data_IF_936313250700
#
_entry.id   IF_936313250700
#
_cell.length_a   1.000
_cell.length_b   1.000
_cell.length_c   1.000
_cell.angle_alpha   90.00
_cell.angle_beta   90.00
_cell.angle_gamma   90.00
#
_symmetry.space_group_name_H-M   'P 1'
#
loop_
_entity.id
_entity.type
_entity.pdbx_description
1 polymer ?
#
# COMPACT_ATOMS: atom_id res chain seq x y z
N UNK A 1 7.18 -9.88 -4.93
CA UNK A 1 7.60 -9.83 -3.00
C UNK A 1 6.63 -8.72 -2.46
N UNK A 2 6.50 -9.36 -1.41
CA UNK A 2 5.52 -8.97 -0.53
C UNK A 2 5.89 -8.14 0.88
N UNK A 3 6.16 -7.19 1.33
CA UNK A 3 6.38 -6.75 3.21
C UNK A 3 5.38 -6.49 3.45
N UNK A 4 5.49 -6.57 4.87
CA UNK A 4 4.45 -6.46 6.01
C UNK A 4 5.16 -5.57 7.14
N UNK A 5 4.24 -4.16 7.64
CA UNK A 5 4.47 -3.34 8.57
C UNK A 5 3.59 -3.36 9.72
N UNK A 6 3.85 -3.13 10.75
CA UNK A 6 3.00 -3.23 11.64
C UNK A 6 3.10 -1.88 12.25
N UNK A 7 1.56 -1.25 11.35
CA UNK A 7 0.91 -0.10 11.92
C UNK A 7 0.63 0.01 13.93
N UNK A 8 1.48 -0.32 14.31
CA UNK A 8 1.00 0.20 15.92
C UNK A 8 0.15 0.75 16.76
N UNK A 9 -0.04 1.91 16.08
CA UNK A 9 -1.24 3.01 17.13
C UNK A 9 -1.94 2.59 16.24
N UNK A 10 -2.65 1.81 15.60
CA UNK A 10 -3.66 1.83 14.79
C UNK A 10 -4.09 0.16 14.70
N UNK A 11 -3.26 -0.80 15.38
CA UNK A 11 -3.51 -1.84 15.39
C UNK A 11 -3.79 -2.87 14.33
N UNK A 12 -3.35 -2.33 13.12
CA UNK A 12 -3.26 -2.89 11.53
C UNK A 12 -2.31 -2.76 11.08
N UNK A 13 -1.90 -3.87 9.72
CA UNK A 13 -0.74 -3.92 8.80
C UNK A 13 -0.81 -3.64 7.61
N UNK A 14 0.23 -2.98 7.55
CA UNK A 14 0.26 -2.70 6.13
C UNK A 14 1.16 -3.82 5.55
N UNK A 15 0.48 -3.92 4.50
CA UNK A 15 1.14 -4.98 3.14
C UNK A 15 1.31 -3.75 2.03
N UNK A 16 2.36 -4.27 1.44
CA UNK A 16 3.26 -3.48 0.28
C UNK A 16 3.62 -4.69 -0.78
N UNK A 17 3.18 -5.04 -1.99
CA UNK A 17 3.58 -5.93 -3.17
C UNK A 17 3.58 -5.18 -4.80
N UNK A 18 4.67 -6.35 -5.09
CA UNK A 18 5.19 -5.86 -6.28
C UNK A 18 4.56 -6.93 -7.24
N UNK A 19 3.53 -7.26 -6.96
CA UNK A 19 3.55 -8.81 -7.82
C UNK A 19 1.66 -8.95 -7.30
N UNK A 20 0.90 -9.03 -8.33
CA UNK A 20 -0.80 -9.76 -8.04
C UNK A 20 -0.69 -11.14 -8.09
N UNK A 21 0.44 -11.80 -8.45
CA UNK A 21 0.75 -13.12 -8.63
C UNK A 21 1.16 -13.56 -7.37
N UNK A 22 1.71 -12.69 -6.46
CA UNK A 22 2.37 -13.02 -5.30
C UNK A 22 0.76 -12.88 -4.46
N UNK A 23 0.19 -11.96 -4.53
CA UNK A 23 -0.88 -11.26 -3.28
C UNK A 23 -2.27 -12.64 -3.14
N UNK A 24 -2.53 -12.81 -4.49
CA UNK A 24 -4.22 -12.99 -4.83
C UNK A 24 -4.85 -13.97 -3.87
N UNK A 25 -3.63 -15.06 -3.59
CA UNK A 25 -3.92 -16.61 -2.95
C UNK A 25 -3.64 -16.33 -1.82
N UNK A 26 -3.35 -15.22 -1.04
CA UNK A 26 -2.68 -14.98 0.27
C UNK A 26 -3.52 -14.49 1.09
N UNK A 27 -4.48 -13.77 0.42
CA UNK A 27 -5.34 -12.33 1.09
C UNK A 27 -6.76 -12.88 1.00
N UNK A 28 -7.35 -12.25 2.07
CA UNK A 28 -8.83 -12.08 1.39
C UNK A 28 -9.82 -10.72 1.74
N UNK A 29 -10.55 -10.44 1.45
CA UNK A 29 -10.81 -9.28 1.94
C UNK A 29 -12.70 -9.79 3.16
N UNK A 30 -12.73 -9.31 4.21
CA UNK A 30 -13.80 -8.63 4.97
C UNK A 30 -15.13 -7.31 5.02
N UNK A 31 -14.38 -6.46 4.01
CA UNK A 31 -14.98 -5.27 3.65
C UNK A 31 -15.73 -5.61 2.06
N UNK A 32 -16.35 -4.54 2.00
CA UNK A 32 -17.17 -4.36 0.54
C UNK A 32 -16.38 -4.39 -0.63
N UNK A 33 -15.26 -4.30 -0.80
CA UNK A 33 -14.24 -3.50 -1.67
C UNK A 33 -13.73 -4.93 -2.41
N UNK A 34 -14.14 -5.34 -3.72
CA UNK A 34 -13.77 -6.36 -4.73
C UNK A 34 -12.14 -7.19 -4.48
N UNK A 35 -11.71 -7.62 -4.22
CA UNK A 35 -10.59 -8.32 -4.25
C UNK A 35 -9.99 -9.20 -5.59
N UNK A 36 -9.81 -8.15 -6.74
CA UNK A 36 -9.04 -8.67 -8.06
C UNK A 36 -8.25 -7.96 -8.38
N UNK A 37 -7.82 -8.04 -9.14
CA UNK A 37 -6.38 -7.18 -10.23
C UNK A 37 -7.21 -6.12 -10.90
N UNK A 38 -6.38 -5.05 -10.42
CA UNK A 38 -7.22 -3.57 -11.77
C UNK A 38 -5.93 -4.25 -12.77
N UNK A 39 -6.62 -3.48 -13.67
CA UNK A 39 -6.25 -4.09 -15.40
C UNK A 39 -5.49 -2.85 -16.12
N UNK A 40 -5.86 -1.77 -15.08
CA UNK A 40 -5.35 -0.26 -16.10
C UNK A 40 -5.17 0.62 -15.32
N UNK A 41 -4.54 0.08 -13.60
CA UNK A 41 -4.04 0.89 -13.10
C UNK A 41 -2.34 0.48 -12.52
N UNK A 42 -1.12 1.80 -12.25
CA UNK A 42 -0.25 0.66 -11.82
C UNK A 42 -0.15 0.76 -10.61
N UNK A 43 -0.65 1.23 -9.75
CA UNK A 43 -1.19 0.58 -8.10
C UNK A 43 -2.20 0.43 -7.92
N UNK A 44 -2.57 -0.45 -6.71
CA UNK A 44 -3.99 -0.39 -5.97
C UNK A 44 -3.87 -0.70 -4.57
N UNK A 45 -4.58 -0.01 -3.87
CA UNK A 45 -4.97 -0.41 -2.25
C UNK A 45 -5.91 -0.75 -2.42
N UNK A 46 -6.21 -1.98 -1.66
CA UNK A 46 -7.13 -2.73 -1.17
C UNK A 46 -7.55 -2.66 0.26
N UNK A 47 -8.59 -2.58 0.60
CA UNK A 47 -9.01 -1.54 1.57
C UNK A 47 -9.52 -3.52 2.54
N UNK A 48 -9.62 -3.10 4.28
CA UNK A 48 -9.98 -4.31 4.55
C UNK A 48 -9.65 -5.33 4.63
N UNK A 49 -8.56 -5.75 4.14
CA UNK A 49 -7.62 -7.01 3.81
C UNK A 49 -7.06 -7.68 5.39
N UNK A 50 -7.48 -9.23 5.08
CA UNK A 50 -6.92 -9.91 6.45
C UNK A 50 -5.54 -11.23 5.23
N UNK A 51 -4.60 -11.61 6.36
CA UNK A 51 -3.65 -12.43 5.99
C UNK A 51 -4.57 -13.61 5.93
N UNK A 52 -4.37 -14.52 4.91
CA UNK A 52 -5.21 -16.15 5.19
C UNK A 52 -3.71 -17.06 5.88
N UNK A 53 -2.65 -16.53 6.19
CA UNK A 53 -1.79 -17.10 7.24
C UNK A 53 -1.74 -16.62 8.65
N UNK A 54 -1.88 -15.65 9.49
CA UNK A 54 -1.89 -14.87 10.13
C UNK A 54 -2.71 -14.31 10.60
N UNK A 55 -4.30 -14.13 9.71
CA UNK A 55 -5.21 -13.80 10.57
C UNK A 55 -5.21 -12.36 10.99
N UNK A 56 -4.30 -11.59 10.63
CA UNK A 56 -3.97 -10.03 10.98
C UNK A 56 -4.99 -9.66 9.61
N UNK A 57 -5.29 -7.88 10.03
CA UNK A 57 -6.37 -7.13 9.60
C UNK A 57 -5.68 -6.09 8.58
N UNK A 58 -5.28 -5.30 7.83
CA UNK A 58 -5.07 -4.15 7.61
C UNK A 58 -5.45 -3.66 6.02
N UNK A 59 -4.55 -3.27 5.57
CA UNK A 59 -4.65 -2.66 3.50
C UNK A 59 -2.95 -3.06 3.09
N UNK A 60 -3.63 -3.64 2.25
CA UNK A 60 -2.76 -3.84 0.69
C UNK A 60 -2.69 -2.85 -0.12
N UNK A 61 -1.34 -2.36 -0.51
CA UNK A 61 -1.15 -1.68 -1.95
C UNK A 61 -0.12 -2.87 -2.57
N UNK A 62 -0.83 -3.14 -4.37
CA UNK A 62 -0.01 -3.68 -4.94
C UNK A 62 0.41 -2.72 -6.14
N UNK A 63 1.04 -2.77 -5.95
CA UNK A 63 2.25 -2.14 -7.56
C UNK A 63 2.77 -2.62 -8.63
N UNK A 64 1.60 -2.86 -9.81
CA UNK A 64 2.18 -4.15 -10.48
C UNK A 64 2.65 -3.79 -11.55
N UNK A 65 2.91 -2.62 -12.03
CA UNK A 65 4.01 -2.51 -13.00
C UNK A 65 5.71 -1.67 -12.83
N UNK A 66 6.51 -2.00 -11.72
CA UNK A 66 7.34 -1.59 -11.18
C UNK A 66 8.27 -0.91 -12.02
N UNK A 67 8.55 -1.31 -13.39
CA UNK A 67 9.40 -1.03 -14.62
C UNK A 67 8.53 -0.08 -15.58
N UNK A 68 7.30 0.59 -15.18
CA UNK A 68 7.01 1.80 -15.93
C UNK A 68 7.19 2.83 -14.37
N UNK A 69 7.13 2.42 -13.36
CA UNK A 69 7.05 3.40 -12.36
C UNK A 69 8.39 3.56 -12.36
N UNK A 70 8.83 4.79 -12.92
CA UNK A 70 10.31 4.93 -12.60
C UNK A 70 10.00 6.82 -12.65
N UNK A 71 11.51 7.56 -12.30
CA UNK A 71 11.10 9.13 -12.31
C UNK A 71 10.16 9.68 -11.21
N UNK A 72 9.25 10.21 -11.80
CA UNK A 72 8.46 11.45 -11.12
C UNK A 72 7.16 10.77 -11.06
N UNK A 73 6.79 9.32 -11.76
CA UNK A 73 5.45 8.46 -11.58
C UNK A 73 5.45 7.52 -10.40
N UNK A 74 6.77 7.56 -9.49
CA UNK A 74 6.69 6.68 -8.68
C UNK A 74 6.39 7.60 -7.55
N UNK A 75 6.96 8.80 -7.57
CA UNK A 75 6.36 9.62 -6.66
C UNK A 75 4.63 10.18 -6.59
N UNK A 76 4.04 10.13 -7.58
CA UNK A 76 2.80 10.52 -7.49
C UNK A 76 1.99 9.33 -7.26
N UNK A 77 2.41 7.90 -7.68
CA UNK A 77 1.91 6.80 -7.17
C UNK A 77 2.12 6.73 -5.82
N UNK A 78 3.13 7.06 -5.09
CA UNK A 78 3.53 6.52 -3.95
C UNK A 78 2.54 7.06 -2.93
N UNK A 79 2.20 8.65 -3.60
CA UNK A 79 1.93 9.85 -2.38
C UNK A 79 -0.02 9.29 -3.07
N UNK A 80 -0.34 9.12 -3.72
CA UNK A 80 -1.73 8.56 -4.36
C UNK A 80 -1.82 7.18 -3.36
N UNK A 81 -1.22 6.42 -3.55
CA UNK A 81 -1.65 4.89 -3.02
C UNK A 81 -1.54 5.15 -1.05
N UNK A 82 -0.51 6.09 -0.64
CA UNK A 82 -0.31 6.54 0.36
C UNK A 82 -1.74 6.89 0.91
N UNK A 83 -2.23 8.48 0.46
CA UNK A 83 -3.69 8.42 0.40
C UNK A 83 -4.57 7.28 0.83
N UNK A 84 -4.66 6.57 -0.17
CA UNK A 84 -5.85 5.93 -0.05
C UNK A 84 -5.59 4.97 1.11
N UNK A 85 -4.45 4.23 0.73
CA UNK A 85 -4.02 3.75 2.08
C UNK A 85 -4.26 4.02 4.28
N UNK A 86 -4.14 5.43 4.19
CA UNK A 86 -4.44 6.34 5.20
C UNK A 86 -5.98 6.40 5.62
N UNK A 87 -6.53 6.52 4.69
CA UNK A 87 -8.48 6.58 4.35
C UNK A 87 -8.83 5.55 4.76
N UNK A 88 -8.02 4.20 4.18
CA UNK A 88 -8.75 3.08 4.31
C UNK A 88 -8.84 2.76 5.72
N UNK A 89 -7.59 2.57 6.54
CA UNK A 89 -7.37 2.88 7.98
C UNK A 89 -8.53 3.74 8.69
N UNK A 90 -8.40 4.96 8.70
CA UNK A 90 -9.26 5.88 9.22
C UNK A 90 -10.78 5.77 9.45
N UNK A 91 -10.89 5.54 8.01
CA UNK A 91 -12.50 4.85 7.42
C UNK A 91 -12.76 3.60 7.87
N UNK A 92 -11.99 3.05 8.47
CA UNK A 92 -12.27 1.65 9.36
C UNK A 92 -12.38 1.69 11.19
N UNK A 93 -11.65 2.49 11.48
CA UNK A 93 -11.27 3.04 12.57
C UNK A 93 -12.38 4.62 12.92
N UNK A 94 -12.70 5.27 12.28
CA UNK A 94 -13.97 5.74 12.64
C UNK A 94 -13.10 7.00 12.86
N UNK A 95 -11.84 7.13 12.70
CA UNK A 95 -11.03 8.76 12.85
C UNK A 95 -11.38 9.64 11.73
N UNK A 96 -11.52 10.60 12.41
CA UNK A 96 -11.88 11.75 11.25
C UNK A 96 -11.03 12.66 11.04
N UNK A 97 -11.56 13.63 10.05
CA UNK A 97 -10.40 14.80 9.15
C UNK A 97 -10.53 15.70 9.76
N UNK A 98 -9.72 16.61 10.32
CA UNK A 98 -9.87 18.11 10.17
C UNK A 98 -8.71 18.65 9.86
N UNK A 99 -9.59 19.71 8.85
CA UNK A 99 -8.25 20.59 8.36
C UNK A 99 -7.29 22.09 9.54
N UNK A 100 -7.82 21.48 10.69
CA UNK A 100 -6.81 22.39 11.68
C UNK A 100 -6.02 21.46 12.43
N UNK A 101 -6.33 20.31 12.45
CA UNK A 101 -5.69 19.08 13.50
C UNK A 101 -5.91 17.34 12.81
N UNK A 102 -4.57 18.14 11.09
CA UNK A 102 -4.83 17.33 10.05
C UNK A 102 -2.98 16.37 10.64
N UNK A 103 -2.76 16.80 11.56
CA UNK A 103 -1.50 16.06 12.01
C UNK A 103 -1.26 14.21 11.88
N UNK A 104 -2.49 14.18 12.62
CA UNK A 104 -2.56 12.47 12.23
C UNK A 104 -2.56 11.99 10.95
N UNK A 105 -2.99 12.78 10.15
CA UNK A 105 -3.23 12.28 8.92
C UNK A 105 -2.01 12.83 8.23
N UNK A 106 -1.52 13.41 8.06
CA UNK A 106 0.24 13.90 7.53
C UNK A 106 1.27 12.92 8.09
N UNK A 107 1.52 13.01 9.28
CA UNK A 107 1.87 11.41 10.09
C UNK A 107 2.11 10.51 9.03
N UNK A 108 0.40 9.72 9.22
CA UNK A 108 0.03 8.55 8.39
C UNK A 108 0.70 8.28 7.15
N UNK A 109 0.09 9.54 5.95
CA UNK A 109 0.79 9.41 4.15
C UNK A 109 2.00 9.55 4.45
N UNK A 110 2.79 10.53 5.36
CA UNK A 110 4.32 9.79 5.30
C UNK A 110 4.76 8.95 5.45
N UNK A 111 4.40 7.48 6.88
CA UNK A 111 4.56 6.66 7.46
C UNK A 111 4.50 5.86 6.31
N UNK A 112 3.48 5.60 5.29
CA UNK A 112 2.68 4.77 4.00
C UNK A 112 3.98 5.15 3.47
N UNK A 113 3.77 6.13 2.52
CA UNK A 113 4.85 6.96 1.58
C UNK A 113 6.20 5.66 1.88
N UNK A 114 6.63 6.08 3.10
CA UNK A 114 7.86 5.60 3.60
C UNK A 114 8.05 3.80 3.08
N UNK A 115 7.37 3.16 3.92
CA UNK A 115 7.04 1.80 3.94
C UNK A 115 7.05 1.54 2.25
N UNK A 116 5.95 2.39 1.21
CA UNK A 116 5.93 1.84 -0.02
C UNK A 116 7.47 2.32 -0.87
N UNK A 117 8.48 3.36 -0.48
CA UNK A 117 9.82 3.38 -0.79
C UNK A 117 10.78 2.42 -0.75
N UNK A 118 10.05 1.86 0.37
CA UNK A 118 11.22 0.79 1.03
C UNK A 118 11.42 -0.24 0.35
N UNK A 119 10.32 -0.85 -0.31
CA UNK A 119 9.91 -1.80 -1.38
C UNK A 119 10.36 -1.86 -2.38
N UNK A 120 10.04 0.03 -3.06
CA UNK A 120 10.30 -0.15 -4.23
C UNK A 120 11.34 0.09 -4.66
N UNK A 121 12.27 1.08 -4.05
CA UNK A 121 13.69 1.25 -3.63
C UNK A 121 14.75 0.23 -4.22
N UNK A 122 14.57 -0.98 -3.98
CA UNK A 122 15.28 -2.27 -4.20
C UNK A 122 14.96 -2.36 -5.82
N UNK A 123 13.70 -2.60 -6.36
CA UNK A 123 13.38 -2.93 -7.31
C UNK A 123 13.90 -1.31 -8.43
N UNK A 124 13.93 -0.22 -8.51
CA UNK A 124 14.35 0.41 -9.30
C UNK A 124 15.92 0.40 -9.15
N UNK A 125 16.53 0.11 -8.15
CA UNK A 125 17.66 -0.22 -8.38
C UNK A 125 18.07 -1.26 -8.55
N UNK A 126 17.52 -2.47 -9.10
CA UNK A 126 18.30 -3.26 -9.32
C UNK A 126 17.89 -3.29 -10.89
N UNK A 127 16.91 -3.00 -11.31
CA UNK A 127 16.17 -1.97 -13.16
C UNK A 127 17.20 -1.63 -13.85
N UNK A 128 18.24 -1.06 -12.77
CA UNK A 128 19.19 0.23 -13.30
C UNK A 128 20.56 -0.83 -13.37
N UNK A 129 20.31 -1.55 -12.80
CA UNK A 129 21.93 -2.24 -12.94
C UNK A 129 21.71 -3.58 -13.95
N UNK A 130 20.57 -4.06 -14.15
CA UNK A 130 20.53 -5.02 -15.10
C UNK A 130 21.07 -4.08 -17.04
N UNK A 131 20.77 -2.65 -17.02
CA UNK A 131 21.28 -1.90 -18.05
C UNK A 131 22.27 -1.89 -18.26
N UNK A 132 23.06 -2.11 -18.18
CA UNK A 132 24.33 -1.53 -17.57
C UNK A 132 25.19 -2.38 -18.24
#
# INVERSE_FOLDING_TARGET
>A
MIREFDIEIYGRQLWIATSWEDVKDKFTTYGGYDFKKSEDAYATTYPCIASKKTGKYGVLVVFYDCSKLCGSNIVENIAHESLHATNAIFNELGIEYSLTHDEHAAYMVGWVAKCCWKVLQKEVYDNINEKI
#
